data_IF_970754718866
#
_entry.id   IF_970754718866
#
_cell.length_a   1.000
_cell.length_b   1.000
_cell.length_c   1.000
_cell.angle_alpha   90.00
_cell.angle_beta   90.00
_cell.angle_gamma   90.00
#
_symmetry.space_group_name_H-M   'P 1'
#
loop_
_entity.id
_entity.type
_entity.pdbx_description
1 polymer ?
#
# COMPACT_ATOMS: atom_id res chain seq x y z
N UNK A 1 34.77 5.48 20.16
CA UNK A 1 34.25 5.17 18.33
C UNK A 1 33.09 5.78 17.93
N UNK A 2 33.19 6.69 16.88
CA UNK A 2 32.88 7.11 15.50
C UNK A 2 31.80 6.49 15.47
N UNK A 3 30.25 6.52 15.60
CA UNK A 3 28.87 6.37 15.33
C UNK A 3 28.88 5.97 13.85
N UNK A 4 28.59 4.97 12.99
CA UNK A 4 28.95 4.46 11.69
C UNK A 4 27.42 5.17 11.23
N UNK A 5 27.43 5.25 9.99
CA UNK A 5 26.55 6.18 9.17
C UNK A 5 25.32 4.99 9.55
N UNK A 6 25.38 3.92 9.54
CA UNK A 6 24.42 2.57 9.86
C UNK A 6 24.09 2.56 10.96
N UNK A 7 24.79 2.97 12.32
CA UNK A 7 23.64 3.20 13.59
C UNK A 7 23.43 4.42 13.95
N UNK A 8 23.19 5.32 12.90
CA UNK A 8 22.90 6.91 13.12
C UNK A 8 21.59 6.09 12.44
N UNK A 9 21.51 5.82 10.95
CA UNK A 9 20.40 5.40 10.52
C UNK A 9 19.12 4.30 11.26
N UNK A 10 19.75 3.47 12.33
CA UNK A 10 18.62 2.59 13.26
C UNK A 10 18.51 3.71 13.95
N UNK A 11 19.26 4.06 14.54
CA UNK A 11 18.72 4.99 15.86
C UNK A 11 18.10 5.73 15.86
N UNK A 12 17.92 6.69 14.44
CA UNK A 12 17.06 7.22 14.23
C UNK A 12 15.48 6.83 14.18
N UNK A 13 15.45 6.01 13.25
CA UNK A 13 14.48 4.95 13.08
C UNK A 13 13.93 4.55 14.15
N UNK A 14 14.86 4.28 15.29
CA UNK A 14 13.82 3.46 16.99
C UNK A 14 13.51 4.54 17.56
N UNK A 15 13.97 6.22 17.28
CA UNK A 15 13.04 6.75 17.91
C UNK A 15 12.09 7.58 17.49
N UNK A 16 11.71 7.48 15.81
CA UNK A 16 10.56 7.47 15.26
C UNK A 16 9.64 6.41 15.08
N UNK A 17 9.89 5.02 15.58
CA UNK A 17 9.21 3.51 15.51
C UNK A 17 8.83 3.87 17.34
N UNK A 18 7.68 3.78 17.58
CA UNK A 18 6.98 3.57 18.97
C UNK A 18 6.37 4.43 19.80
N UNK A 19 5.67 5.49 19.84
CA UNK A 19 4.46 5.62 20.23
C UNK A 19 3.21 5.16 19.50
N UNK A 20 2.83 3.75 20.04
CA UNK A 20 1.21 3.55 19.07
C UNK A 20 0.27 3.78 19.86
N UNK A 21 0.23 5.15 20.73
CA UNK A 21 -1.04 5.59 21.41
C UNK A 21 -2.21 6.23 20.02
N UNK A 22 -3.45 6.47 20.30
CA UNK A 22 -4.43 7.43 19.57
C UNK A 22 -3.69 8.90 20.12
N UNK A 23 -2.91 9.66 19.18
CA UNK A 23 -2.42 10.90 19.64
C UNK A 23 -3.57 12.13 18.46
N UNK A 24 -3.79 12.28 19.40
CA UNK A 24 -5.00 13.35 19.01
C UNK A 24 -4.48 14.42 18.39
N UNK A 25 -4.88 14.65 17.51
CA UNK A 25 -4.45 15.50 15.94
C UNK A 25 -4.65 17.11 16.19
N UNK A 26 -3.60 17.33 17.24
CA UNK A 26 -3.19 18.93 17.56
C UNK A 26 -3.54 19.31 16.08
N UNK A 27 -4.51 20.25 15.80
CA UNK A 27 -4.86 21.59 15.07
C UNK A 27 -4.25 22.61 15.22
N UNK A 28 -2.72 23.09 14.91
CA UNK A 28 -2.43 24.34 15.36
C UNK A 28 -3.89 25.88 15.45
N UNK A 29 -3.87 26.27 16.29
CA UNK A 29 -5.27 27.24 16.33
C UNK A 29 -4.66 28.23 15.42
N UNK A 30 -3.63 28.99 15.11
CA UNK A 30 -3.09 29.45 13.85
C UNK A 30 -2.70 28.62 12.62
N UNK A 31 -2.88 27.54 12.39
CA UNK A 31 -1.89 26.94 10.93
C UNK A 31 -0.61 26.92 11.29
N UNK A 32 -0.19 28.02 12.21
CA UNK A 32 1.33 27.66 12.19
C UNK A 32 1.33 26.74 13.72
N UNK A 33 2.63 25.74 13.47
CA UNK A 33 2.98 25.15 14.87
C UNK A 33 3.98 25.72 15.45
N UNK A 34 4.05 26.14 16.51
CA UNK A 34 4.60 26.78 17.51
C UNK A 34 5.12 26.43 18.85
N UNK A 35 4.72 24.79 18.85
CA UNK A 35 5.49 23.93 20.10
C UNK A 35 6.46 23.22 19.97
N UNK A 36 6.98 23.00 20.65
CA UNK A 36 8.16 21.85 20.98
C UNK A 36 8.45 20.31 20.87
N UNK A 37 7.07 20.70 19.98
CA UNK A 37 6.03 19.03 20.14
C UNK A 37 6.91 18.39 18.33
N UNK A 38 6.73 16.71 18.69
CA UNK A 38 7.12 16.60 16.64
C UNK A 38 7.30 17.05 15.92
N UNK A 39 8.36 17.11 14.73
CA UNK A 39 8.14 17.33 13.54
C UNK A 39 6.89 17.42 12.72
N UNK A 40 6.06 18.41 11.94
CA UNK A 40 5.14 18.23 11.35
C UNK A 40 6.14 18.01 10.15
N UNK A 41 5.43 16.92 8.99
CA UNK A 41 5.48 16.58 7.62
C UNK A 41 4.66 17.00 6.75
N UNK A 42 4.57 17.50 5.49
CA UNK A 42 3.69 17.76 4.64
C UNK A 42 3.57 16.47 3.81
N UNK A 43 2.34 16.19 3.01
CA UNK A 43 2.76 15.13 2.68
C UNK A 43 3.36 15.07 1.26
N UNK A 44 4.13 13.69 0.59
CA UNK A 44 5.31 13.92 -0.05
C UNK A 44 4.64 13.19 -1.43
N UNK A 45 3.75 13.25 -1.68
CA UNK A 45 3.10 13.42 -2.91
C UNK A 45 1.87 12.94 -2.68
N UNK A 46 0.74 14.21 -2.52
CA UNK A 46 -0.71 13.73 -2.27
C UNK A 46 -1.32 13.18 -4.23
N UNK A 47 -0.92 14.15 -4.94
CA UNK A 47 -0.98 13.23 -6.12
C UNK A 47 -0.65 12.16 -6.53
N UNK A 48 0.23 11.59 -6.48
CA UNK A 48 0.89 10.05 -6.65
C UNK A 48 0.13 9.16 -5.88
N UNK A 49 -0.62 9.19 -4.27
CA UNK A 49 -0.99 8.77 -3.95
C UNK A 49 -2.39 8.57 -4.30
N UNK A 50 -3.23 9.55 -4.69
CA UNK A 50 -4.22 9.85 -5.66
C UNK A 50 -4.35 8.90 -6.97
N UNK A 51 -3.51 9.05 -7.93
CA UNK A 51 -3.19 8.56 -9.12
C UNK A 51 -3.27 6.75 -8.93
N UNK A 52 -2.39 6.07 -8.04
CA UNK A 52 -2.24 5.05 -7.56
C UNK A 52 -3.58 4.49 -6.90
N UNK A 53 -4.37 5.08 -6.44
CA UNK A 53 -5.15 4.74 -5.40
C UNK A 53 -6.34 4.38 -6.58
N UNK A 54 -6.35 5.53 -7.29
CA UNK A 54 -7.38 5.51 -8.43
C UNK A 54 -7.37 4.45 -9.17
N UNK A 55 -6.18 4.14 -9.78
CA UNK A 55 -5.38 2.67 -10.14
C UNK A 55 -6.18 1.21 -9.70
N UNK A 56 -6.25 1.67 -8.05
CA UNK A 56 -6.38 0.37 -7.91
C UNK A 56 -7.83 0.33 -7.53
N UNK A 57 -8.89 1.07 -7.69
CA UNK A 57 -10.02 1.12 -7.18
C UNK A 57 -10.67 0.57 -8.87
N UNK A 58 -9.76 1.20 -9.71
CA UNK A 58 -10.23 0.85 -11.32
C UNK A 58 -10.01 -0.52 -11.33
N UNK A 59 -8.85 -1.25 -11.20
CA UNK A 59 -8.22 -2.06 -11.18
C UNK A 59 -9.52 -2.94 -10.77
N UNK A 60 -9.77 -3.06 -9.64
CA UNK A 60 -10.89 -3.32 -8.17
C UNK A 60 -12.52 -3.62 -9.39
N UNK A 61 -12.75 -2.38 -9.46
CA UNK A 61 -14.66 -2.68 -10.57
C UNK A 61 -13.96 -3.47 -11.80
N UNK A 62 -12.87 -3.47 -12.45
CA UNK A 62 -12.54 -4.15 -13.51
C UNK A 62 -12.73 -5.51 -13.74
N UNK A 63 -11.84 -5.80 -12.61
CA UNK A 63 -11.96 -7.47 -12.07
C UNK A 63 -12.94 -7.93 -11.33
N UNK A 64 -13.89 -7.21 -10.58
CA UNK A 64 -15.11 -7.16 -10.31
C UNK A 64 -16.23 -7.57 -11.89
N UNK A 65 -16.14 -6.77 -12.35
CA UNK A 65 -16.93 -7.11 -13.36
C UNK A 65 -16.47 -8.07 -14.22
N UNK A 66 -15.56 -8.66 -14.76
CA UNK A 66 -15.06 -9.50 -15.18
C UNK A 66 -15.27 -11.07 -14.57
N UNK A 67 -15.07 -11.11 -13.07
CA UNK A 67 -15.45 -11.73 -13.10
C UNK A 67 -16.66 -12.34 -12.36
N UNK A 68 -17.67 -11.32 -12.42
CA UNK A 68 -19.47 -11.51 -12.70
C UNK A 68 -19.97 -11.87 -13.57
N UNK A 69 -19.42 -11.36 -14.77
CA UNK A 69 -19.86 -11.83 -16.19
C UNK A 69 -18.91 -12.93 -17.02
N UNK A 70 -17.49 -13.08 -16.69
CA UNK A 70 -16.81 -13.84 -17.09
C UNK A 70 -16.76 -15.74 -16.83
N UNK A 71 -17.33 -15.50 -15.07
CA UNK A 71 -16.94 -17.20 -14.86
C UNK A 71 -18.30 -17.78 -15.02
N UNK A 72 -19.10 -18.64 -15.45
CA UNK A 72 -19.81 -19.88 -15.25
C UNK A 72 -19.42 -20.42 -14.07
N UNK A 73 -20.59 -20.52 -12.59
CA UNK A 73 -19.23 -21.01 -11.69
C UNK A 73 -19.83 -22.74 -12.08
N UNK A 74 -20.41 -23.43 -12.95
CA UNK A 74 -20.46 -24.55 -13.38
C UNK A 74 -19.33 -24.85 -14.25
N UNK A 75 -18.45 -25.31 -13.21
CA UNK A 75 -16.57 -26.04 -13.94
C UNK A 75 -15.56 -25.88 -12.87
N UNK A 76 -16.09 -24.68 -12.09
CA UNK A 76 -14.88 -23.72 -11.82
C UNK A 76 -13.58 -24.37 -11.00
N UNK A 77 -12.50 -24.33 -11.57
CA UNK A 77 -11.11 -24.47 -10.12
C UNK A 77 -11.52 -24.13 -9.11
N UNK A 78 -10.83 -25.06 -8.66
CA UNK A 78 -11.44 -25.31 -7.18
C UNK A 78 -11.57 -23.96 -6.23
N UNK A 79 -11.45 -24.40 -5.09
CA UNK A 79 -12.24 -23.72 -4.14
C UNK A 79 -11.50 -22.65 -3.57
N UNK A 80 -9.60 -23.03 -3.62
CA UNK A 80 -8.94 -22.40 -3.38
C UNK A 80 -8.39 -21.04 -4.10
N UNK A 81 -8.27 -21.60 -5.56
CA UNK A 81 -8.13 -20.17 -6.38
C UNK A 81 -9.02 -19.43 -6.34
N UNK A 82 -10.50 -19.78 -6.46
CA UNK A 82 -11.47 -18.85 -6.33
C UNK A 82 -11.52 -17.88 -4.91
N UNK A 83 -11.16 -18.52 -4.04
CA UNK A 83 -10.88 -18.00 -2.85
C UNK A 83 -9.84 -16.87 -2.66
N UNK A 84 -8.67 -17.11 -2.93
CA UNK A 84 -7.38 -16.38 -3.06
C UNK A 84 -7.72 -15.22 -4.26
N UNK A 85 -8.04 -15.26 -4.94
CA UNK A 85 -8.52 -14.57 -6.63
C UNK A 85 -9.59 -13.52 -5.81
N UNK A 86 -10.43 -14.40 -5.07
CA UNK A 86 -11.29 -12.87 -4.46
C UNK A 86 -11.09 -12.20 -3.30
N UNK A 87 -10.21 -12.77 -2.66
CA UNK A 87 -9.20 -12.12 -1.45
C UNK A 87 -8.75 -10.92 -2.17
N UNK A 88 -7.95 -11.38 -3.25
CA UNK A 88 -6.76 -10.19 -3.89
C UNK A 88 -7.56 -9.48 -4.42
N UNK A 89 -8.22 -9.79 -5.16
CA UNK A 89 -9.45 -8.33 -5.65
C UNK A 89 -10.26 -7.63 -4.48
N UNK A 90 -10.45 -7.98 -3.35
CA UNK A 90 -10.61 -7.05 -2.06
C UNK A 90 -9.55 -6.30 -1.51
N UNK A 91 -8.63 -7.06 -1.52
CA UNK A 91 -7.06 -6.01 -1.45
C UNK A 91 -6.74 -5.26 -2.27
N UNK A 92 -7.19 -5.30 -3.61
CA UNK A 92 -7.32 -3.49 -4.46
C UNK A 92 -7.93 -2.94 -3.88
N UNK A 93 -9.36 -3.20 -3.32
CA UNK A 93 -10.38 -2.04 -2.88
C UNK A 93 -9.48 -1.50 -1.97
N UNK A 94 -9.17 -2.22 -0.93
CA UNK A 94 -8.65 -1.69 0.41
C UNK A 94 -7.31 -0.86 0.14
N UNK A 95 -6.67 -1.10 -0.84
CA UNK A 95 -5.75 -0.40 -0.75
C UNK A 95 -5.29 0.79 -1.73
N UNK A 96 -6.69 1.06 -2.53
CA UNK A 96 -7.33 2.10 -3.03
C UNK A 96 -7.52 3.18 -2.45
N UNK A 97 -8.33 2.66 -1.28
CA UNK A 97 -9.43 3.60 -0.37
C UNK A 97 -8.38 3.86 0.36
N UNK A 98 -6.98 3.19 0.69
CA UNK A 98 -6.05 3.66 1.97
C UNK A 98 -5.05 4.62 1.12
N UNK A 99 -4.89 4.41 -0.03
CA UNK A 99 -4.44 5.68 -0.80
C UNK A 99 -4.99 6.73 -1.04
N UNK A 100 -6.21 6.62 -1.32
CA UNK A 100 -7.28 7.61 -1.37
C UNK A 100 -7.80 8.75 0.15
N UNK A 101 -7.38 7.55 0.99
CA UNK A 101 -7.27 8.40 2.48
C UNK A 101 -6.00 9.11 2.65
N UNK A 102 -4.99 8.61 2.15
CA UNK A 102 -3.51 9.36 2.60
C UNK A 102 -3.27 10.51 1.65
N UNK A 103 -4.20 10.99 0.13
CA UNK A 103 -3.83 12.14 -0.67
C UNK A 103 -4.68 12.79 -0.10
N UNK A 104 -5.84 12.73 0.95
CA UNK A 104 -6.43 13.71 1.54
C UNK A 104 -5.61 14.58 2.95
N UNK A 105 -4.79 13.56 3.47
CA UNK A 105 -4.10 14.37 4.59
C UNK A 105 -2.89 14.96 3.69
N UNK A 106 -3.07 16.32 4.21
CA UNK A 106 -1.54 17.77 3.73
C UNK A 106 -1.02 17.55 4.58
N UNK A 107 -1.04 17.06 5.91
CA UNK A 107 -0.20 17.44 7.17
C UNK A 107 0.03 16.48 7.66
N UNK A 108 1.17 16.24 8.49
CA UNK A 108 1.15 15.06 9.32
C UNK A 108 2.58 14.78 10.43
N UNK A 109 1.96 14.20 11.79
CA UNK A 109 3.48 14.49 12.52
C UNK A 109 4.26 13.79 11.96
N UNK A 110 5.50 13.43 12.61
CA UNK A 110 5.94 12.36 12.62
C UNK A 110 5.61 10.36 12.70
N UNK A 111 5.04 10.76 13.63
CA UNK A 111 4.59 9.41 14.29
C UNK A 111 2.89 9.04 13.81
N UNK A 112 2.29 10.20 12.71
CA UNK A 112 1.39 9.79 11.91
C UNK A 112 1.95 9.09 10.78
N UNK A 113 3.00 9.76 10.21
CA UNK A 113 3.52 9.03 8.56
C UNK A 113 4.35 8.38 8.84
N UNK A 114 4.63 7.95 10.32
CA UNK A 114 5.44 6.21 10.57
C UNK A 114 4.54 5.40 10.30
N UNK A 115 3.03 5.86 11.20
CA UNK A 115 2.10 4.58 11.25
C UNK A 115 2.00 4.25 9.59
N UNK A 116 1.20 5.80 8.84
CA UNK A 116 0.60 5.24 7.17
C UNK A 116 1.71 4.34 6.80
N UNK A 117 3.02 4.90 7.00
CA UNK A 117 4.35 3.73 6.05
C UNK A 117 3.72 2.47 6.30
N UNK A 118 4.03 2.45 7.75
CA UNK A 118 3.93 1.22 7.99
C UNK A 118 2.98 -0.02 7.67
N UNK A 119 1.13 0.87 7.73
CA UNK A 119 0.07 0.23 7.59
C UNK A 119 0.22 -0.21 5.81
N UNK A 120 1.15 0.83 5.17
CA UNK A 120 1.19 0.89 3.68
C UNK A 120 1.93 -0.23 3.23
N UNK A 121 2.68 -0.27 4.26
CA UNK A 121 4.23 -1.30 3.69
C UNK A 121 3.57 -2.97 4.64
N UNK A 122 2.32 -3.26 5.34
CA UNK A 122 1.63 -4.26 5.91
C UNK A 122 0.49 -4.94 5.08
N UNK A 123 -0.07 -3.50 3.89
CA UNK A 123 -1.42 -3.54 3.49
C UNK A 123 -0.62 -4.54 1.85
N UNK A 124 0.60 -4.03 1.45
CA UNK A 124 1.09 -4.39 0.47
C UNK A 124 2.30 -5.37 0.24
N UNK A 125 2.85 -5.91 1.46
CA UNK A 125 2.82 -6.98 2.02
C UNK A 125 1.78 -8.08 1.56
N UNK A 126 0.91 -8.06 2.45
CA UNK A 126 -0.65 -9.30 1.96
C UNK A 126 -0.85 -9.28 0.71
N UNK A 127 -0.80 -7.91 -0.14
CA UNK A 127 -1.15 -8.22 -1.34
C UNK A 127 -0.30 -9.06 -2.16
N UNK A 128 0.94 -8.61 -2.00
CA UNK A 128 2.27 -9.40 -2.63
C UNK A 128 2.01 -11.17 -2.24
N UNK A 129 1.65 -10.99 -1.03
CA UNK A 129 1.45 -12.44 -0.34
C UNK A 129 0.28 -13.46 -1.07
N UNK A 130 -0.83 -12.51 -0.88
CA UNK A 130 -1.79 -13.38 -1.87
C UNK A 130 -1.98 -13.48 -3.28
N UNK A 131 -0.84 -12.89 -4.17
CA UNK A 131 -0.81 -13.10 -5.01
C UNK A 131 -0.19 -14.12 -5.80
N UNK A 132 1.44 -14.42 -4.95
CA UNK A 132 1.85 -15.58 -4.65
C UNK A 132 1.11 -16.63 -4.35
N UNK A 133 -0.06 -16.83 -3.15
CA UNK A 133 -0.92 -17.95 -2.77
C UNK A 133 -1.56 -18.10 -4.05
N UNK A 134 -2.35 -17.21 -4.72
CA UNK A 134 -2.99 -17.89 -6.32
C UNK A 134 -1.51 -18.11 -7.49
N UNK A 135 -0.50 -17.92 -7.50
CA UNK A 135 0.14 -18.42 -8.38
C UNK A 135 0.73 -20.24 -7.83
N UNK A 136 0.43 -20.36 -5.96
CA UNK A 136 0.84 -21.71 -5.92
C UNK A 136 -0.48 -22.68 -5.72
N UNK A 137 -1.24 -22.41 -5.78
CA UNK A 137 -2.71 -22.81 -5.99
C UNK A 137 -3.07 -23.21 -7.78
N UNK A 138 -2.49 -22.39 -8.09
CA UNK A 138 -2.77 -22.60 -9.84
C UNK A 138 -1.79 -23.32 -10.27
N UNK A 139 -0.43 -23.60 -9.82
CA UNK A 139 0.50 -24.41 -9.69
C UNK A 139 0.53 -26.11 -9.12
N UNK A 140 -0.12 -26.27 -7.90
CA UNK A 140 -0.58 -27.19 -6.94
C UNK A 140 -1.70 -27.74 -8.02
N UNK A 141 -2.36 -26.85 -8.94
CA UNK A 141 -3.58 -27.94 -9.91
C UNK A 141 -3.27 -28.07 -11.08
N UNK A 142 -2.73 -29.09 -11.39
CA UNK A 142 -2.76 -29.94 -12.73
C UNK A 142 -3.70 -29.79 -14.02
N UNK A 143 -5.14 -29.96 -12.94
CA UNK A 143 -6.68 -30.16 -13.87
C UNK A 143 -7.57 -28.59 -14.63
N UNK A 144 -6.82 -27.54 -13.95
CA UNK A 144 -7.41 -25.95 -14.80
C UNK A 144 -7.18 -26.26 -16.64
N UNK A 145 -6.93 -27.40 -17.10
CA UNK A 145 -5.79 -27.58 -17.91
C UNK A 145 -6.79 -27.29 -19.40
N UNK A 146 -8.39 -27.41 -19.63
CA UNK A 146 -8.73 -27.24 -21.05
C UNK A 146 -10.37 -26.63 -20.73
N UNK A 147 -10.66 -27.08 -20.11
CA UNK A 147 -12.63 -26.02 -20.10
C UNK A 147 -12.63 -25.19 -19.43
N UNK A 148 -11.89 -24.64 -18.42
CA UNK A 148 -11.48 -23.27 -17.99
C UNK A 148 -10.81 -22.26 -17.94
N UNK A 149 -10.42 -21.78 -19.12
CA UNK A 149 -9.35 -21.07 -19.78
C UNK A 149 -9.32 -19.55 -19.79
N UNK A 150 -10.95 -19.55 -18.62
CA UNK A 150 -10.94 -17.96 -18.72
C UNK A 150 -10.69 -17.87 -17.32
N UNK A 151 -11.39 -18.88 -16.25
CA UNK A 151 -10.43 -19.04 -14.91
C UNK A 151 -9.00 -18.90 -15.05
N UNK A 152 -8.27 -19.20 -15.54
CA UNK A 152 -6.66 -19.36 -15.43
C UNK A 152 -6.53 -18.00 -15.68
N UNK A 153 -6.97 -17.70 -17.08
CA UNK A 153 -6.37 -16.26 -17.80
C UNK A 153 -6.63 -15.44 -16.57
N UNK A 154 -7.75 -15.38 -15.94
CA UNK A 154 -7.99 -14.54 -14.95
C UNK A 154 -7.43 -14.00 -14.04
N UNK A 155 -6.85 -15.15 -13.25
CA UNK A 155 -6.00 -15.70 -12.44
C UNK A 155 -4.70 -15.13 -12.67
N UNK A 156 -3.80 -15.18 -13.82
CA UNK A 156 -2.84 -15.37 -14.63
C UNK A 156 -2.80 -13.47 -14.66
N UNK A 157 -3.87 -12.87 -15.00
CA UNK A 157 -4.02 -11.25 -15.23
C UNK A 157 -3.81 -10.86 -13.86
N UNK A 158 -4.65 -11.36 -12.95
CA UNK A 158 -4.78 -10.85 -11.49
C UNK A 158 -3.56 -11.11 -10.98
N UNK A 159 -2.78 -11.84 -10.92
CA UNK A 159 -1.34 -11.93 -10.28
C UNK A 159 -1.03 -10.89 -11.10
N UNK A 160 -0.47 -10.36 -12.42
CA UNK A 160 0.68 -9.87 -13.05
C UNK A 160 -0.09 -8.33 -12.60
N UNK A 161 -1.44 -7.88 -12.19
CA UNK A 161 -1.70 -6.81 -11.95
C UNK A 161 -1.24 -6.11 -10.08
N UNK A 162 -1.01 -7.63 -9.56
CA UNK A 162 -0.82 -7.77 -8.27
C UNK A 162 0.66 -7.57 -7.78
N UNK A 163 1.56 -7.78 -8.96
CA UNK A 163 2.93 -7.57 -8.76
C UNK A 163 3.36 -6.53 -9.03
N UNK A 164 2.43 -5.42 -10.07
CA UNK A 164 2.62 -3.94 -10.91
C UNK A 164 2.09 -3.51 -9.94
N UNK A 165 0.85 -3.33 -9.28
CA UNK A 165 0.92 -2.72 -8.41
C UNK A 165 1.44 -2.69 -7.05
N UNK A 166 1.98 -4.01 -6.52
CA UNK A 166 2.93 -4.09 -5.26
C UNK A 166 4.00 -3.06 -5.65
N UNK A 167 4.66 -3.59 -6.85
CA UNK A 167 6.00 -2.75 -7.47
C UNK A 167 5.65 -1.07 -7.13
N UNK A 168 5.19 -0.10 -7.70
CA UNK A 168 4.45 0.87 -8.05
C UNK A 168 4.09 1.26 -6.34
N UNK A 169 3.63 0.60 -5.64
CA UNK A 169 3.33 1.20 -4.45
C UNK A 169 4.99 0.94 -3.55
N UNK A 170 5.07 -0.32 -3.41
CA UNK A 170 6.54 -0.04 -2.62
C UNK A 170 7.60 1.12 -3.18
N UNK A 171 7.60 1.29 -4.75
CA UNK A 171 8.29 2.49 -4.84
C UNK A 171 7.61 3.64 -4.38
N UNK A 172 6.16 3.54 -4.07
CA UNK A 172 6.17 5.12 -3.47
C UNK A 172 6.15 4.90 -1.83
N UNK A 173 6.53 3.89 -1.38
CA UNK A 173 6.65 4.02 0.10
C UNK A 173 8.06 4.23 0.06
N UNK A 174 8.98 3.63 -0.56
CA UNK A 174 10.23 3.89 -0.77
C UNK A 174 10.61 5.89 -0.93
N UNK A 175 10.19 6.54 -2.26
CA UNK A 175 10.16 7.83 -2.41
C UNK A 175 9.46 8.36 -0.99
N UNK A 176 8.38 8.09 -0.05
CA UNK A 176 7.86 8.73 0.90
C UNK A 176 9.17 8.62 1.96
N UNK A 177 9.71 7.51 2.32
CA UNK A 177 10.64 7.51 3.46
C UNK A 177 11.85 8.44 2.71
N UNK A 178 11.84 8.35 1.45
CA UNK A 178 13.30 9.21 1.27
C UNK A 178 12.94 10.14 1.70
N UNK A 179 11.61 11.07 1.07
CA UNK A 179 11.33 12.29 1.13
C UNK A 179 11.54 13.35 2.29
N UNK A 180 11.23 12.02 3.15
CA UNK A 180 10.34 12.81 4.65
C UNK A 180 12.38 12.60 5.88
N UNK A 181 12.60 11.54 5.82
CA UNK A 181 13.32 11.23 6.37
C UNK A 181 14.98 11.65 6.31
N UNK A 182 14.94 11.93 5.07
CA UNK A 182 16.17 11.91 4.40
C UNK A 182 16.96 13.28 3.78
N UNK A 183 15.80 14.41 3.31
CA UNK A 183 16.20 15.94 3.51
C UNK A 183 15.93 16.45 4.72
N UNK A 184 17.51 16.68 5.08
CA UNK A 184 18.51 17.24 5.83
C UNK A 184 17.23 18.29 6.77
N UNK A 185 15.89 19.00 6.28
CA UNK A 185 15.25 19.97 7.08
C UNK A 185 13.47 19.48 6.96
N UNK A 186 13.41 19.49 8.19
CA UNK A 186 11.41 19.14 7.79
C UNK A 186 10.77 20.28 7.93
N UNK A 187 11.80 21.57 8.04
CA UNK A 187 10.86 22.88 8.16
C UNK A 187 11.08 23.40 6.83
N UNK A 188 12.32 23.15 5.86
CA UNK A 188 12.22 23.96 4.51
C UNK A 188 11.18 23.20 3.32
N UNK A 189 10.21 22.10 4.28
CA UNK A 189 9.11 21.86 3.51
C UNK A 189 7.93 22.69 3.45
N UNK A 190 8.10 23.64 4.38
CA UNK A 190 6.62 24.62 4.57
C UNK A 190 6.65 25.55 4.35
N UNK A 191 7.91 26.10 3.46
CA UNK A 191 8.09 27.32 2.64
C UNK A 191 7.81 27.11 1.65
N UNK A 192 7.71 26.61 0.62
CA UNK A 192 7.04 26.14 -1.13
C UNK A 192 5.37 26.16 -0.59
#
# INVERSE_FOLDING_TARGET
MAETKFERVIRTLNSIFCDWGWSTVIKPKDGNFVGNTAPLWRSPSPFLYLVVGVFNLITFFLELLITSFAVDFKGSCQAAVTYFRNILIFFFLLNGLWQFYMSRWKIGTDKQWCRYLTVSTVLNSLLLLFSILVIIALIADSACSSDDSNSYNISVSLIALGLLSGGCYTGLIAYSITKLYFRGNPLAYNSE
#
